data_IF_242153554866
#
_entry.id   IF_242153554866
#
_cell.length_a   1.000
_cell.length_b   1.000
_cell.length_c   1.000
_cell.angle_alpha   90.00
_cell.angle_beta   90.00
_cell.angle_gamma   90.00
#
_symmetry.space_group_name_H-M   'P 1'
#
loop_
_entity.id
_entity.type
_entity.pdbx_description
1 polymer ?
#
# COMPACT_ATOMS: atom_id res chain seq x y z
N UNK A 1 15.66 -17.93 -8.76
CA UNK A 1 15.25 -17.25 -7.95
C UNK A 1 15.65 -16.50 -7.58
N UNK A 2 14.59 -15.53 -7.20
CA UNK A 2 14.96 -13.91 -7.14
C UNK A 2 15.61 -14.04 -5.61
N UNK A 3 17.06 -13.32 -5.72
CA UNK A 3 17.62 -13.80 -4.44
C UNK A 3 17.36 -12.21 -3.89
N UNK A 4 16.38 -11.76 -3.47
CA UNK A 4 15.90 -10.52 -2.86
C UNK A 4 15.35 -10.34 -1.34
N UNK A 5 15.52 -9.58 -0.58
CA UNK A 5 15.16 -9.47 0.57
C UNK A 5 13.53 -9.42 0.53
N UNK A 6 12.90 -9.98 1.46
CA UNK A 6 11.24 -10.46 1.26
C UNK A 6 10.95 -9.41 2.75
N UNK A 7 9.68 -8.81 2.69
CA UNK A 7 9.64 -8.07 3.63
C UNK A 7 7.78 -8.05 3.89
N UNK A 8 7.58 -9.37 4.62
CA UNK A 8 5.95 -9.92 4.55
C UNK A 8 4.85 -8.97 5.20
N UNK A 9 5.91 -8.01 6.01
CA UNK A 9 4.60 -7.20 7.01
C UNK A 9 5.18 -5.70 6.65
N UNK A 10 5.35 -5.33 5.63
CA UNK A 10 6.38 -4.35 5.08
C UNK A 10 5.12 -3.28 5.35
N UNK A 11 3.95 -3.54 5.03
CA UNK A 11 2.51 -2.76 4.81
C UNK A 11 1.67 -3.30 6.23
N UNK A 12 0.99 -2.28 7.01
CA UNK A 12 0.15 -2.68 7.61
C UNK A 12 -1.18 -1.15 7.16
N UNK A 13 -2.47 -2.00 7.27
CA UNK A 13 -3.39 -1.73 7.35
C UNK A 13 -4.19 -0.81 8.35
N UNK A 14 -3.82 0.49 8.14
CA UNK A 14 -4.40 1.32 9.15
C UNK A 14 -5.78 2.03 9.30
N UNK A 15 -6.47 1.70 7.99
CA UNK A 15 -7.99 1.86 8.09
C UNK A 15 -9.14 0.72 8.02
N UNK A 16 -9.47 0.47 8.66
CA UNK A 16 -10.78 -0.96 8.03
C UNK A 16 -11.93 -0.12 7.38
N UNK A 17 -11.19 0.22 5.75
CA UNK A 17 -12.66 0.64 4.95
C UNK A 17 -13.71 -0.67 4.77
N UNK A 18 -14.71 -0.63 4.89
CA UNK A 18 -15.65 -1.41 4.99
C UNK A 18 -15.99 -1.81 3.47
N UNK A 19 -16.67 -2.66 3.29
CA UNK A 19 -16.88 -3.16 1.45
C UNK A 19 -17.20 -1.70 0.57
N UNK A 20 -16.50 -1.53 -0.44
CA UNK A 20 -16.47 -0.66 -1.53
C UNK A 20 -17.62 -0.50 -2.40
N UNK A 21 -18.75 -1.12 -1.95
CA UNK A 21 -19.49 -1.82 -2.84
C UNK A 21 -20.86 -0.44 -3.15
N UNK A 22 -20.53 0.18 -1.97
CA UNK A 22 -21.94 1.66 -1.84
C UNK A 22 -20.60 2.79 -2.29
N UNK A 23 -19.96 3.21 -2.46
CA UNK A 23 -19.07 4.13 -2.72
C UNK A 23 -19.04 4.89 -3.64
N UNK A 24 -19.38 6.34 -3.73
CA UNK A 24 -19.19 7.15 -5.20
C UNK A 24 -17.61 7.14 -5.27
N UNK A 25 -16.82 7.38 -6.64
CA UNK A 25 -15.94 7.64 -6.91
C UNK A 25 -14.76 8.97 -5.84
N UNK A 26 -15.76 10.18 -5.51
CA UNK A 26 -15.62 11.00 -4.79
C UNK A 26 -14.97 10.36 -3.12
N UNK A 27 -16.07 9.18 -2.53
CA UNK A 27 -15.87 9.19 -1.54
C UNK A 27 -15.01 7.84 -1.18
N UNK A 28 -14.59 7.22 -2.49
CA UNK A 28 -13.30 6.33 -2.57
C UNK A 28 -12.34 6.98 -2.49
N UNK A 29 -12.05 8.32 -3.21
CA UNK A 29 -10.74 9.13 -3.37
C UNK A 29 -10.18 9.73 -1.83
N UNK A 30 -11.27 10.24 -1.46
CA UNK A 30 -11.17 10.40 0.24
C UNK A 30 -10.82 9.73 1.37
N UNK A 31 -11.45 8.20 1.09
CA UNK A 31 -11.43 7.22 2.07
C UNK A 31 -9.36 6.48 1.69
N UNK A 32 -8.97 7.09 0.20
CA UNK A 32 -7.89 6.42 -0.08
C UNK A 32 -6.47 6.81 0.74
N UNK A 33 -6.79 8.25 1.30
CA UNK A 33 -5.44 8.69 2.31
C UNK A 33 -5.41 8.10 3.56
N UNK A 34 -4.55 7.32 3.51
CA UNK A 34 -3.93 6.24 4.71
C UNK A 34 -4.58 5.27 4.98
N UNK A 35 -5.14 4.59 4.08
CA UNK A 35 -5.33 3.00 4.48
C UNK A 35 -3.94 2.20 4.72
N UNK A 36 -3.35 2.56 3.63
CA UNK A 36 -1.58 1.70 4.48
C UNK A 36 -0.55 2.75 5.51
N UNK A 37 0.62 2.36 5.46
CA UNK A 37 1.36 2.59 6.09
C UNK A 37 2.66 2.04 5.99
N UNK A 38 3.68 1.98 5.92
CA UNK A 38 4.58 1.18 6.18
C UNK A 38 5.27 0.71 7.70
N UNK A 39 5.55 -0.48 8.03
CA UNK A 39 5.58 -1.24 9.01
C UNK A 39 6.99 -0.03 10.05
N UNK A 40 7.07 0.51 10.81
CA UNK A 40 7.88 1.18 12.05
C UNK A 40 9.34 0.62 11.89
N UNK A 41 9.55 -0.85 11.84
CA UNK A 41 10.71 -1.23 12.01
C UNK A 41 11.19 -1.95 10.81
N UNK A 42 10.64 -1.41 9.52
CA UNK A 42 11.45 -1.75 8.27
C UNK A 42 11.38 -0.11 7.69
N UNK A 43 12.72 -0.21 6.68
CA UNK A 43 13.00 1.42 6.19
C UNK A 43 13.12 0.39 4.49
N UNK A 44 12.41 1.31 4.02
CA UNK A 44 12.28 0.92 2.56
C UNK A 44 13.35 2.27 1.70
N UNK A 45 13.53 3.50 2.27
CA UNK A 45 14.43 4.58 1.94
C UNK A 45 15.70 4.08 1.35
N UNK A 46 15.65 4.74 0.25
CA UNK A 46 16.74 4.58 -1.23
C UNK A 46 16.50 3.23 -2.01
N UNK A 47 15.41 2.62 -1.73
CA UNK A 47 15.33 1.08 -2.48
C UNK A 47 14.27 1.04 -3.43
N UNK A 48 14.75 0.17 -4.00
CA UNK A 48 13.71 -0.38 -5.22
C UNK A 48 12.83 -1.20 -4.47
N UNK A 49 11.47 -1.01 -4.58
CA UNK A 49 10.63 -2.20 -4.05
C UNK A 49 9.65 -2.58 -5.33
N UNK A 50 9.27 -4.25 -4.91
CA UNK A 50 8.88 -4.68 -5.36
C UNK A 50 7.37 -5.14 -4.71
N UNK A 51 6.36 -4.34 -5.35
CA UNK A 51 5.26 -4.80 -4.66
C UNK A 51 4.98 -6.24 -5.43
N UNK A 52 4.27 -7.01 -4.42
CA UNK A 52 3.42 -8.45 -5.25
C UNK A 52 1.95 -8.46 -4.16
N UNK A 53 1.27 -9.05 -5.59
CA UNK A 53 -0.71 -8.85 -5.27
C UNK A 53 -0.60 -10.22 -5.87
N UNK A 54 -1.50 -10.82 -5.07
CA UNK A 54 -2.29 -12.59 -5.42
C UNK A 54 -3.50 -12.10 -6.93
N UNK A 55 -3.91 -10.66 -6.45
CA UNK A 55 -4.70 -10.62 -7.73
C UNK A 55 -5.06 -9.37 -7.83
N UNK A 56 -5.02 -8.62 -9.40
CA UNK A 56 -5.37 -7.37 -9.62
C UNK A 56 -6.85 -7.22 -10.36
N UNK A 57 -7.88 -6.23 -9.52
CA UNK A 57 -8.96 -5.74 -9.66
C UNK A 57 -9.18 -4.66 -10.62
N UNK A 58 -9.40 -3.69 -10.04
CA UNK A 58 -8.70 -2.11 -9.83
C UNK A 58 -7.52 -1.30 -10.22
N UNK A 59 -6.68 -1.99 -9.29
CA UNK A 59 -5.63 -1.31 -9.03
C UNK A 59 -5.48 -1.16 -7.94
N UNK A 60 -6.84 -0.57 -6.99
CA UNK A 60 -6.39 0.40 -6.23
C UNK A 60 -5.97 -0.10 -4.92
N UNK A 61 -6.07 -0.87 -4.74
CA UNK A 61 -5.15 -1.34 -3.36
C UNK A 61 -3.44 -1.41 -4.04
N UNK A 62 -3.10 -2.00 -4.65
CA UNK A 62 -1.36 -1.61 -5.33
C UNK A 62 -1.01 -0.17 -5.70
N UNK A 63 -2.00 1.09 -6.16
CA UNK A 63 -1.67 2.18 -5.86
C UNK A 63 -1.79 2.71 -4.43
N UNK A 64 -2.55 2.75 -3.79
CA UNK A 64 -2.56 2.88 -2.45
C UNK A 64 -1.15 1.91 -1.93
N UNK A 65 -0.91 0.52 -1.95
CA UNK A 65 0.47 0.57 -1.25
C UNK A 65 1.89 1.04 -1.69
N UNK A 66 0.93 1.79 -2.93
CA UNK A 66 2.84 2.12 -3.80
C UNK A 66 2.93 3.99 -3.06
N UNK A 67 1.70 4.66 -3.18
CA UNK A 67 1.76 5.47 -2.44
C UNK A 67 2.36 5.90 -1.12
N UNK A 68 1.62 4.80 0.13
CA UNK A 68 2.35 4.56 1.20
C UNK A 68 3.91 4.65 1.19
N UNK A 69 4.68 3.64 0.38
CA UNK A 69 5.91 3.70 -0.16
C UNK A 69 6.45 4.56 -0.36
N UNK A 70 5.92 5.74 -1.27
CA UNK A 70 6.69 6.96 -1.85
C UNK A 70 6.45 8.12 -1.09
N UNK A 71 5.65 8.25 -0.01
CA UNK A 71 5.74 8.95 0.95
C UNK A 71 7.12 9.59 1.46
N UNK A 72 7.53 10.93 1.80
CA UNK A 72 8.14 11.74 2.49
C UNK A 72 8.87 10.79 3.45
N UNK A 73 10.30 10.44 3.62
CA UNK A 73 11.01 9.64 5.10
C UNK A 73 10.75 8.18 4.78
N UNK A 74 9.90 7.45 4.13
CA UNK A 74 9.90 6.32 3.12
C UNK A 74 10.45 5.91 1.80
N UNK A 75 10.68 7.23 1.05
CA UNK A 75 12.01 7.46 -0.02
C UNK A 75 13.03 7.73 -0.01
#
# INVERSE_FOLDING_TARGET
MLDIPIWPRALIRRVHTGTQTKKTRLQRWQNMKMVFEVHPSVSVEGKRVVLVDDIITTGATTVLCAESLWLPGQR
#
